data_IF_882447512251
#
_entry.id   IF_882447512251
#
_cell.length_a   1.000
_cell.length_b   1.000
_cell.length_c   1.000
_cell.angle_alpha   90.00
_cell.angle_beta   90.00
_cell.angle_gamma   90.00
#
_symmetry.space_group_name_H-M   'P 1'
#
loop_
_entity.id
_entity.type
_entity.pdbx_description
1 polymer ?
#
# COMPACT_ATOMS: atom_id res chain seq x y z
N UNK A 1 -18.79 -10.24 -8.96
CA UNK A 1 -18.30 -10.09 -10.07
C UNK A 1 -17.61 -8.47 -10.47
N UNK A 2 -16.70 -8.77 -11.74
CA UNK A 2 -15.69 -7.73 -11.42
C UNK A 2 -15.88 -6.15 -12.10
N UNK A 3 -15.85 -5.07 -12.11
CA UNK A 3 -16.56 -4.21 -12.52
C UNK A 3 -16.65 -4.16 -13.79
N UNK A 4 -17.40 -3.17 -14.16
CA UNK A 4 -17.24 -2.93 -15.83
C UNK A 4 -16.12 -2.67 -16.27
N UNK A 5 -15.70 -1.54 -16.41
CA UNK A 5 -14.28 -1.01 -16.36
C UNK A 5 -13.00 -1.70 -16.60
N UNK A 6 -13.36 -2.60 -15.31
CA UNK A 6 -12.31 -4.11 -15.69
C UNK A 6 -12.46 -4.82 -16.64
N UNK A 7 -13.51 -5.21 -16.90
CA UNK A 7 -13.91 -6.03 -18.05
C UNK A 7 -13.42 -5.67 -19.56
N UNK A 8 -13.85 -4.30 -19.54
CA UNK A 8 -13.61 -3.52 -21.00
C UNK A 8 -12.59 -3.73 -20.98
N UNK A 9 -11.33 -3.56 -19.95
CA UNK A 9 -9.73 -3.22 -20.62
C UNK A 9 -9.09 -4.69 -20.57
N UNK A 10 -10.03 -5.71 -19.88
CA UNK A 10 -9.24 -6.94 -19.60
C UNK A 10 -9.31 -7.79 -20.87
N UNK A 11 -10.51 -7.71 -21.60
CA UNK A 11 -11.01 -7.89 -23.24
C UNK A 11 -10.00 -7.42 -24.16
N UNK A 12 -9.21 -6.58 -24.03
CA UNK A 12 -8.72 -5.67 -25.11
C UNK A 12 -7.54 -6.16 -24.99
N UNK A 13 -6.74 -7.35 -23.38
CA UNK A 13 -5.42 -7.49 -23.35
C UNK A 13 -5.58 -8.61 -23.37
N UNK A 14 -6.55 -9.50 -23.28
CA UNK A 14 -6.51 -11.03 -23.03
C UNK A 14 -7.22 -11.85 -24.34
N UNK A 15 -6.94 -12.92 -25.05
CA UNK A 15 -7.88 -13.72 -25.20
C UNK A 15 -9.09 -13.53 -24.55
N UNK A 16 -10.12 -14.15 -25.12
CA UNK A 16 -11.25 -14.70 -24.80
C UNK A 16 -11.33 -15.99 -23.96
N UNK A 17 -10.40 -16.87 -23.74
CA UNK A 17 -10.24 -18.15 -23.06
C UNK A 17 -9.40 -17.52 -21.84
N UNK A 18 -8.51 -16.61 -22.28
CA UNK A 18 -7.34 -16.28 -21.19
C UNK A 18 -8.55 -14.94 -20.14
N UNK A 19 -9.50 -14.20 -20.48
CA UNK A 19 -10.45 -13.51 -20.23
C UNK A 19 -11.18 -14.81 -19.07
N UNK A 20 -12.03 -15.57 -19.77
CA UNK A 20 -12.55 -16.54 -19.15
C UNK A 20 -11.87 -16.72 -17.62
N UNK A 21 -10.52 -17.38 -17.86
CA UNK A 21 -9.77 -18.23 -16.73
C UNK A 21 -9.90 -16.77 -15.81
N UNK A 22 -9.10 -15.40 -16.38
CA UNK A 22 -9.09 -14.69 -15.00
C UNK A 22 -10.30 -14.06 -14.59
N UNK A 23 -11.18 -13.93 -14.81
CA UNK A 23 -12.60 -13.39 -14.06
C UNK A 23 -13.02 -14.99 -13.36
N UNK A 24 -12.86 -16.21 -13.73
CA UNK A 24 -13.27 -17.38 -13.11
C UNK A 24 -12.44 -17.08 -11.90
N UNK A 25 -11.09 -17.11 -12.18
CA UNK A 25 -9.83 -17.21 -11.02
C UNK A 25 -10.52 -16.23 -9.98
N UNK A 26 -10.62 -15.05 -10.22
CA UNK A 26 -10.80 -13.25 -9.23
C UNK A 26 -11.90 -13.87 -8.63
N UNK A 27 -13.23 -14.37 -9.25
CA UNK A 27 -14.60 -14.76 -8.31
C UNK A 27 -14.09 -15.73 -7.42
N UNK A 28 -13.43 -16.52 -7.55
CA UNK A 28 -12.91 -18.00 -6.86
C UNK A 28 -11.95 -17.76 -6.35
N UNK A 29 -11.15 -16.49 -6.15
CA UNK A 29 -10.15 -15.92 -5.05
C UNK A 29 -11.32 -14.97 -4.16
N UNK A 30 -12.24 -14.11 -4.66
CA UNK A 30 -12.77 -13.42 -3.61
C UNK A 30 -13.62 -14.62 -2.90
N UNK A 31 -14.27 -15.91 -3.17
CA UNK A 31 -15.43 -16.63 -2.47
C UNK A 31 -14.21 -17.03 -1.21
N UNK A 32 -13.12 -17.80 -1.79
CA UNK A 32 -12.28 -18.50 -0.81
C UNK A 32 -11.71 -17.78 -0.29
N UNK A 33 -11.40 -16.68 -0.60
CA UNK A 33 -10.59 -15.49 0.34
C UNK A 33 -8.97 -16.50 0.34
N UNK A 34 -8.27 -17.03 -0.62
CA UNK A 34 -7.34 -17.69 -0.58
C UNK A 34 -6.70 -17.38 -2.04
N UNK A 35 -5.23 -17.79 -1.93
CA UNK A 35 -4.73 -17.33 -3.18
C UNK A 35 -3.42 -18.82 -3.39
N UNK A 36 -3.60 -19.74 -2.52
CA UNK A 36 -2.96 -20.97 -2.62
C UNK A 36 -3.57 -21.50 -3.80
N UNK A 37 -2.45 -22.11 -4.52
CA UNK A 37 -2.60 -22.67 -6.39
C UNK A 37 -3.45 -23.45 -5.93
N UNK A 38 -2.85 -24.63 -4.87
CA UNK A 38 -3.63 -26.19 -4.78
C UNK A 38 -5.03 -26.06 -4.53
N UNK A 39 -5.18 -25.06 -3.63
CA UNK A 39 -6.87 -24.83 -2.92
C UNK A 39 -7.70 -24.30 -4.17
N UNK A 40 -7.11 -23.26 -5.11
CA UNK A 40 -8.18 -22.86 -5.64
C UNK A 40 -8.31 -23.75 -7.21
N UNK A 41 -7.14 -24.79 -7.27
CA UNK A 41 -7.55 -25.63 -8.08
C UNK A 41 -8.94 -26.82 -7.88
N UNK A 42 -8.54 -26.72 -6.83
CA UNK A 42 -9.80 -27.80 -6.86
C UNK A 42 -11.30 -27.53 -6.45
N UNK A 43 -11.41 -26.08 -6.50
CA UNK A 43 -12.78 -25.23 -6.66
C UNK A 43 -12.91 -24.95 -7.73
N UNK A 44 -11.50 -24.53 -8.82
CA UNK A 44 -11.74 -23.88 -10.11
C UNK A 44 -12.69 -24.68 -10.66
N UNK A 45 -13.52 -24.30 -11.53
CA UNK A 45 -15.01 -25.01 -12.45
C UNK A 45 -15.05 -25.26 -13.66
N UNK A 46 -13.71 -26.16 -13.74
CA UNK A 46 -13.44 -26.72 -14.87
C UNK A 46 -13.11 -28.32 -15.18
N UNK A 47 -14.23 -28.89 -15.99
CA UNK A 47 -14.30 -30.53 -15.97
C UNK A 47 -13.06 -31.43 -16.29
N UNK A 48 -12.09 -30.97 -15.66
CA UNK A 48 -10.93 -31.65 -15.99
C UNK A 48 -10.24 -31.91 -14.26
N UNK A 49 -8.95 -32.96 -14.05
CA UNK A 49 -8.65 -33.44 -13.09
C UNK A 49 -7.81 -31.95 -12.24
N UNK A 50 -8.03 -32.26 -11.04
CA UNK A 50 -6.88 -31.13 -10.04
C UNK A 50 -5.91 -30.54 -10.35
N UNK A 51 -5.29 -31.64 -10.99
CA UNK A 51 -3.76 -31.44 -11.31
C UNK A 51 -3.87 -30.65 -12.77
N UNK A 52 -4.67 -31.02 -13.50
CA UNK A 52 -4.65 -30.42 -15.07
C UNK A 52 -4.90 -28.91 -14.53
N UNK A 53 -5.63 -28.52 -13.92
CA UNK A 53 -6.59 -27.29 -13.09
C UNK A 53 -5.59 -26.60 -13.29
N UNK A 54 -4.63 -27.18 -12.26
CA UNK A 54 -3.35 -26.54 -11.55
C UNK A 54 -2.72 -26.24 -11.88
N UNK A 55 -2.05 -27.01 -13.09
CA UNK A 55 -1.10 -26.85 -14.16
C UNK A 55 -1.78 -25.45 -15.72
N UNK A 56 -3.10 -25.47 -15.27
CA UNK A 56 -3.71 -24.81 -16.35
C UNK A 56 -3.34 -23.45 -15.76
N UNK A 57 -3.43 -22.93 -14.60
CA UNK A 57 -3.77 -22.32 -13.64
C UNK A 57 -1.64 -21.28 -13.71
N UNK A 58 -1.05 -22.75 -13.18
CA UNK A 58 0.51 -21.98 -13.63
C UNK A 58 0.60 -21.25 -14.96
N UNK A 59 0.18 -22.19 -15.91
CA UNK A 59 0.41 -21.68 -17.38
C UNK A 59 0.27 -20.57 -17.41
N UNK A 60 -1.44 -19.85 -17.03
CA UNK A 60 -1.83 -18.87 -17.08
C UNK A 60 -0.74 -17.39 -15.77
N UNK A 61 -0.43 -17.89 -15.43
CA UNK A 61 0.18 -17.50 -14.26
C UNK A 61 1.37 -16.89 -15.15
N UNK A 62 2.35 -17.83 -15.64
CA UNK A 62 3.35 -17.23 -16.69
C UNK A 62 3.47 -16.42 -18.15
N UNK A 63 1.77 -16.00 -18.14
CA UNK A 63 1.43 -15.30 -19.80
C UNK A 63 2.32 -14.20 -19.88
N UNK A 64 2.75 -13.76 -20.71
CA UNK A 64 3.73 -12.80 -20.92
C UNK A 64 3.00 -11.17 -20.68
N UNK A 65 1.95 -11.25 -21.34
CA UNK A 65 1.10 -10.16 -21.45
C UNK A 65 0.87 -9.66 -19.81
N UNK A 66 0.68 -10.75 -18.87
CA UNK A 66 0.17 -10.93 -17.57
C UNK A 66 1.06 -9.74 -16.61
N UNK A 67 1.02 -8.60 -16.98
CA UNK A 67 2.16 -7.45 -16.51
C UNK A 67 1.18 -6.65 -15.31
N UNK A 68 1.91 -5.74 -14.45
CA UNK A 68 0.97 -4.76 -13.80
C UNK A 68 1.19 -3.50 -14.33
N UNK A 69 1.95 -3.06 -15.90
CA UNK A 69 2.21 -2.13 -16.40
C UNK A 69 0.93 -2.10 -17.30
N UNK A 70 0.58 -3.72 -17.81
CA UNK A 70 -0.50 -4.06 -19.06
C UNK A 70 -1.59 -4.36 -18.59
N UNK A 71 -1.89 -4.90 -17.20
CA UNK A 71 -3.28 -5.31 -17.06
C UNK A 71 -3.52 -3.86 -15.62
N UNK A 72 -2.54 -3.32 -14.33
CA UNK A 72 -2.81 -2.98 -13.75
C UNK A 72 -2.91 -1.32 -14.02
N UNK A 73 -1.99 -0.91 -14.79
CA UNK A 73 -1.84 0.61 -14.30
C UNK A 73 -2.98 0.93 -15.70
N UNK A 74 -3.63 0.38 -16.45
CA UNK A 74 -4.44 1.64 -16.99
C UNK A 74 -5.90 1.30 -16.13
N UNK A 75 -5.80 0.66 -15.29
CA UNK A 75 -7.22 0.23 -14.71
C UNK A 75 -7.16 1.41 -13.36
N UNK A 76 -6.06 1.62 -12.73
CA UNK A 76 -5.53 2.71 -11.50
C UNK A 76 -5.99 3.95 -12.00
N UNK A 77 -5.59 4.17 -13.79
CA UNK A 77 -5.50 5.43 -14.02
C UNK A 77 -6.89 5.83 -14.61
N UNK A 78 -8.11 4.50 -15.21
CA UNK A 78 -8.81 5.24 -15.11
C UNK A 78 -9.49 5.10 -14.08
N UNK A 79 -9.59 4.49 -12.87
CA UNK A 79 -9.74 5.11 -11.43
C UNK A 79 -9.58 6.43 -10.80
N UNK A 80 -8.72 6.77 -11.42
CA UNK A 80 -8.23 7.65 -10.56
C UNK A 80 -8.50 9.62 -11.13
N UNK A 81 -9.03 9.08 -13.11
CA UNK A 81 -9.28 10.00 -13.34
C UNK A 81 -10.64 10.16 -13.45
N UNK A 82 -11.49 9.14 -13.44
CA UNK A 82 -13.13 8.56 -12.87
C UNK A 82 -13.35 9.82 -11.62
N UNK A 83 -12.71 8.98 -10.54
CA UNK A 83 -13.42 9.25 -9.16
C UNK A 83 -12.33 10.33 -8.39
N UNK A 84 -10.98 10.40 -8.68
CA UNK A 84 -10.65 11.85 -8.24
C UNK A 84 -10.08 12.79 -9.07
N UNK A 85 -10.54 14.16 -8.11
CA UNK A 85 -10.51 15.59 -8.91
C UNK A 85 -9.00 15.62 -9.35
N UNK A 86 -8.68 16.28 -10.45
CA UNK A 86 -7.53 17.00 -10.85
C UNK A 86 -7.02 17.88 -9.63
N UNK A 87 -5.40 17.65 -9.22
CA UNK A 87 -4.53 18.42 -7.95
C UNK A 87 -5.35 18.00 -6.77
N UNK A 88 -6.23 17.41 -6.60
CA UNK A 88 -6.41 16.66 -5.56
C UNK A 88 -5.26 16.20 -4.76
N UNK A 89 -4.90 16.41 -3.34
CA UNK A 89 -3.55 15.62 -2.96
C UNK A 89 -4.07 14.08 -2.61
N UNK A 90 -3.06 13.34 -2.67
CA UNK A 90 -3.19 12.04 -3.10
C UNK A 90 -1.97 11.66 -2.04
N UNK A 91 -1.93 10.70 -1.14
CA UNK A 91 -1.14 9.60 -0.38
C UNK A 91 -0.84 8.39 -0.71
N UNK A 92 0.82 8.00 -0.86
CA UNK A 92 1.18 6.84 -1.37
C UNK A 92 1.72 6.46 -0.19
N UNK A 93 1.62 4.86 0.03
CA UNK A 93 2.46 4.58 1.37
C UNK A 93 3.11 3.37 0.50
N UNK A 94 4.53 3.42 1.21
CA UNK A 94 5.75 2.40 0.63
C UNK A 94 5.82 1.77 2.23
N UNK A 95 5.92 0.17 1.90
CA UNK A 95 6.06 -0.79 2.73
C UNK A 95 6.75 -1.74 2.67
N UNK A 96 7.11 -2.99 3.47
CA UNK A 96 7.65 -4.30 3.23
C UNK A 96 7.09 -5.23 3.56
N UNK A 97 6.75 -6.76 3.05
CA UNK A 97 6.57 -8.02 4.21
C UNK A 97 7.14 -8.59 3.72
N UNK A 98 7.61 -9.37 4.61
CA UNK A 98 8.72 -10.74 4.33
C UNK A 98 8.28 -11.67 4.82
N UNK A 99 8.48 -13.03 4.50
CA UNK A 99 7.78 -14.10 4.94
C UNK A 99 8.85 -15.56 4.32
N UNK A 100 9.03 -16.00 5.15
CA UNK A 100 10.03 -17.37 4.50
C UNK A 100 11.38 -16.86 3.55
N UNK A 101 11.63 -17.21 2.38
CA UNK A 101 12.84 -16.31 1.38
C UNK A 101 12.16 -15.28 0.68
N UNK A 102 10.88 -14.72 1.05
CA UNK A 102 10.22 -13.92 0.05
C UNK A 102 10.46 -12.29 0.83
N UNK A 103 10.68 -10.87 -0.23
CA UNK A 103 10.95 -9.98 0.29
C UNK A 103 10.90 -9.08 -0.37
N UNK A 104 8.91 -8.79 -0.13
CA UNK A 104 8.05 -8.08 -1.14
C UNK A 104 8.10 -6.43 -0.36
N UNK A 105 8.62 -5.32 -1.71
CA UNK A 105 8.44 -4.51 -1.49
C UNK A 105 6.88 -3.91 -2.55
N UNK A 106 6.26 -2.85 -1.92
CA UNK A 106 5.21 -2.37 -2.25
C UNK A 106 5.10 -1.03 -2.00
N UNK A 107 4.47 -0.55 -3.42
CA UNK A 107 4.01 1.26 -3.09
C UNK A 107 2.44 0.61 -3.26
N UNK A 108 1.64 1.56 -2.82
CA UNK A 108 -0.03 1.41 -2.26
C UNK A 108 -0.58 2.94 -2.33
N UNK A 109 -1.47 3.33 -3.12
CA UNK A 109 -2.23 4.38 -3.01
C UNK A 109 -3.48 4.04 -1.61
N UNK A 110 -2.71 5.22 -0.75
CA UNK A 110 -3.97 5.40 0.56
C UNK A 110 -5.27 5.89 0.63
N UNK A 111 -6.54 4.86 0.02
CA UNK A 111 -7.97 5.49 0.79
C UNK A 111 -8.30 5.18 1.88
N UNK A 112 -9.48 6.01 1.89
CA UNK A 112 -9.67 6.22 3.30
C UNK A 112 -10.11 4.93 3.99
N UNK A 113 -9.62 4.12 5.46
CA UNK A 113 -8.73 3.19 6.37
C UNK A 113 -8.27 2.49 5.03
N UNK A 114 -8.10 1.97 4.14
CA UNK A 114 -7.40 0.78 3.32
C UNK A 114 -5.86 2.06 2.28
N UNK A 115 -5.96 0.46 1.94
CA UNK A 115 -4.73 1.05 0.74
C UNK A 115 -5.02 -0.09 -0.53
N UNK A 116 -4.34 0.52 -1.52
CA UNK A 116 -4.49 -0.41 -2.89
C UNK A 116 -3.04 -0.79 -2.98
N UNK A 117 -2.74 -1.30 -3.94
CA UNK A 117 -1.71 -1.97 -3.89
C UNK A 117 -1.52 -1.24 -5.72
N UNK A 118 -0.53 -0.82 -5.75
CA UNK A 118 -0.02 0.31 -6.96
C UNK A 118 1.09 -0.59 -7.91
N UNK A 119 2.23 -0.80 -7.33
CA UNK A 119 3.40 -1.28 -7.58
C UNK A 119 3.99 -2.14 -6.67
N UNK A 120 4.92 -3.81 -6.97
CA UNK A 120 5.03 -4.26 -6.16
C UNK A 120 6.00 -4.91 -7.17
N UNK A 121 7.44 -5.15 -6.18
CA UNK A 121 8.71 -5.98 -6.73
C UNK A 121 9.09 -7.29 -5.33
N UNK A 122 9.89 -8.13 -6.09
CA UNK A 122 10.38 -9.00 -4.91
C UNK A 122 11.89 -8.26 -4.78
N UNK A 123 12.30 -8.25 -3.65
CA UNK A 123 13.54 -7.88 -3.81
C UNK A 123 14.71 -9.11 -3.50
N UNK A 124 16.27 -8.92 -3.97
CA UNK A 124 16.63 -9.98 -3.89
C UNK A 124 17.31 -10.55 -2.86
N UNK A 125 17.21 -9.86 -1.67
CA UNK A 125 17.65 -9.95 -0.35
C UNK A 125 16.55 -10.17 0.78
N UNK A 126 16.95 -10.98 1.70
CA UNK A 126 16.04 -10.54 3.14
C UNK A 126 16.17 -9.58 3.99
N UNK A 127 16.79 -8.29 3.22
CA UNK A 127 17.54 -6.83 4.08
C UNK A 127 16.08 -6.29 3.86
N UNK A 128 16.92 -5.03 4.52
CA UNK A 128 15.57 -3.35 4.13
C UNK A 128 16.14 -2.88 2.80
N UNK A 129 15.09 -2.71 2.52
CA UNK A 129 15.18 -1.87 0.78
C UNK A 129 16.00 -0.96 1.18
N UNK A 130 17.51 -0.77 -0.02
CA UNK A 130 18.07 0.39 -0.34
C UNK A 130 17.39 1.44 -1.12
N UNK A 131 18.00 2.75 -0.71
CA UNK A 131 17.59 3.94 -1.94
C UNK A 131 17.38 3.78 -3.29
N UNK A 132 18.21 2.99 -4.05
CA UNK A 132 17.64 2.36 -5.29
C UNK A 132 16.85 1.71 -5.31
N UNK A 133 16.72 0.89 -4.78
CA UNK A 133 14.76 -0.23 -4.64
C UNK A 133 14.02 0.76 -4.19
N UNK A 134 13.83 2.00 -3.63
CA UNK A 134 12.41 2.62 -3.03
C UNK A 134 12.59 3.78 -3.92
N UNK A 135 13.47 4.06 -5.07
CA UNK A 135 13.22 5.22 -6.05
C UNK A 135 13.13 4.31 -7.23
N UNK A 136 13.51 3.26 -7.71
CA UNK A 136 13.04 2.21 -9.25
C UNK A 136 11.66 2.20 -8.54
N UNK A 137 11.17 1.78 -7.50
CA UNK A 137 9.76 1.33 -7.38
C UNK A 137 9.08 2.18 -7.60
N UNK A 138 9.26 3.42 -6.85
CA UNK A 138 8.47 4.58 -7.41
C UNK A 138 8.27 5.52 -8.27
N UNK A 139 9.65 5.17 -9.38
CA UNK A 139 9.88 5.89 -10.63
C UNK A 139 8.42 4.82 -11.35
N UNK A 140 8.16 3.48 -10.94
CA UNK A 140 7.08 3.20 -11.71
C UNK A 140 6.20 3.94 -11.53
N UNK A 141 5.55 4.43 -10.49
CA UNK A 141 4.21 4.67 -10.03
C UNK A 141 3.95 6.92 -10.24
N UNK A 142 5.03 7.13 -9.82
CA UNK A 142 4.56 8.61 -9.90
C UNK A 142 4.54 9.04 -10.96
N UNK A 143 4.75 8.49 -12.32
CA UNK A 143 3.72 8.91 -13.33
C UNK A 143 2.73 9.33 -13.64
N UNK A 144 1.85 8.13 -13.12
CA UNK A 144 0.68 7.58 -13.00
C UNK A 144 -0.12 8.91 -12.22
N UNK A 145 0.24 9.45 -11.24
CA UNK A 145 -0.21 10.88 -10.49
C UNK A 145 0.24 12.46 -10.86
N UNK A 146 1.02 12.39 -12.48
CA UNK A 146 1.02 13.69 -12.60
C UNK A 146 0.92 14.86 -12.61
N UNK A 147 -0.83 14.96 -12.82
CA UNK A 147 -2.10 15.90 -12.30
C UNK A 147 -2.52 15.64 -11.02
N UNK A 148 -2.07 14.96 -9.96
CA UNK A 148 -2.27 14.99 -8.57
C UNK A 148 -0.85 15.78 -7.90
N UNK A 149 -1.48 15.85 -6.44
CA UNK A 149 -0.70 16.53 -5.17
C UNK A 149 -0.08 15.26 -4.46
N UNK A 150 0.83 14.25 -4.36
CA UNK A 150 1.33 13.11 -4.13
C UNK A 150 2.38 13.66 -2.56
N UNK A 151 1.96 13.07 -1.86
CA UNK A 151 2.56 12.71 -0.73
C UNK A 151 2.70 11.53 -0.26
N UNK A 152 4.43 11.20 -0.04
CA UNK A 152 5.09 9.87 -0.13
C UNK A 152 4.82 9.62 1.55
N UNK A 153 4.43 8.29 2.16
CA UNK A 153 4.33 7.71 3.47
C UNK A 153 5.40 6.94 3.62
N UNK A 154 6.58 6.99 4.55
CA UNK A 154 7.10 5.51 4.99
C UNK A 154 7.40 5.47 6.63
N UNK A 155 7.61 4.19 6.83
CA UNK A 155 8.02 4.01 8.37
C UNK A 155 9.69 4.08 8.14
N UNK A 156 9.83 3.57 9.50
CA UNK A 156 11.49 3.56 9.97
C UNK A 156 12.36 2.79 9.05
N UNK A 157 11.80 1.54 8.20
CA UNK A 157 12.56 1.39 7.10
C UNK A 157 13.10 1.97 6.32
N UNK A 158 12.17 3.62 5.72
CA UNK A 158 11.97 4.22 4.79
C UNK A 158 12.80 5.71 5.11
N UNK A 159 13.28 5.35 6.67
CA UNK A 159 14.06 6.94 7.10
C UNK A 159 15.21 7.50 6.46
N UNK A 160 15.44 7.50 4.97
CA UNK A 160 16.70 8.09 4.30
C UNK A 160 16.31 9.37 3.96
N UNK A 161 17.54 10.30 4.27
CA UNK A 161 17.22 11.81 4.07
C UNK A 161 17.59 11.69 2.51
N UNK A 162 18.09 10.99 2.02
CA UNK A 162 18.45 10.76 0.34
C UNK A 162 17.04 10.86 -0.33
N UNK A 163 16.32 9.93 0.36
CA UNK A 163 14.82 9.84 -0.50
C UNK A 163 14.18 10.86 -0.12
N UNK A 164 13.59 11.49 1.01
CA UNK A 164 13.43 12.78 1.12
C UNK A 164 13.53 13.76 0.03
N UNK A 165 15.49 14.33 -0.21
CA UNK A 165 15.90 14.83 -0.98
C UNK A 165 15.22 14.27 -2.19
N UNK A 166 15.29 13.21 -3.06
CA UNK A 166 14.88 12.41 -4.23
C UNK A 166 13.39 12.81 -4.38
N UNK A 167 12.58 12.94 -3.34
CA UNK A 167 11.27 13.36 -3.36
C UNK A 167 10.98 14.62 -3.64
N UNK A 168 11.77 15.36 -3.19
CA UNK A 168 12.00 16.58 -3.55
C UNK A 168 12.73 17.72 -4.73
N UNK A 169 12.97 17.01 -5.44
CA UNK A 169 13.96 17.04 -6.09
C UNK A 169 12.31 16.66 -7.56
N UNK A 170 11.55 15.83 -7.55
CA UNK A 170 10.03 15.17 -8.17
C UNK A 170 9.12 16.23 -7.87
N UNK A 171 9.63 17.22 -6.90
CA UNK A 171 8.02 17.93 -6.38
C UNK A 171 7.45 16.98 -5.88
N UNK A 172 7.44 16.38 -5.41
CA UNK A 172 7.10 15.07 -4.25
C UNK A 172 7.26 15.44 -2.99
N UNK A 173 5.95 15.43 -2.15
CA UNK A 173 5.76 16.18 -0.56
C UNK A 173 5.68 14.66 -0.05
N UNK A 174 6.24 14.59 1.23
CA UNK A 174 6.41 13.24 1.58
C UNK A 174 6.18 13.50 3.48
N UNK A 175 5.88 12.38 4.55
CA UNK A 175 6.41 11.84 5.58
C UNK A 175 6.90 10.67 5.93
N UNK A 176 8.44 10.83 6.23
CA UNK A 176 8.84 9.63 6.45
C UNK A 176 9.51 9.63 7.89
N UNK A 177 9.33 8.43 8.53
CA UNK A 177 9.76 8.36 10.17
C UNK A 177 10.83 8.17 10.44
N UNK A 178 11.56 9.21 10.71
CA UNK A 178 13.30 8.84 11.17
C UNK A 178 13.16 7.77 12.32
N UNK A 179 14.19 7.22 12.66
CA UNK A 179 14.99 6.46 13.61
C UNK A 179 15.50 7.80 14.61
N UNK A 180 15.06 7.45 15.98
CA UNK A 180 14.98 7.72 17.11
C UNK A 180 16.93 8.71 17.63
N UNK A 181 17.57 7.98 17.00
CA UNK A 181 19.22 8.33 17.17
C UNK A 181 19.83 8.98 16.00
N UNK A 182 19.05 9.18 15.09
CA UNK A 182 19.54 10.48 14.32
C UNK A 182 19.71 11.60 14.55
N UNK A 183 20.47 12.39 14.11
CA UNK A 183 21.13 13.70 14.40
C UNK A 183 20.74 14.97 14.08
N UNK A 184 20.03 16.08 14.05
CA UNK A 184 19.82 17.36 13.67
C UNK A 184 20.76 18.50 14.29
N UNK A 185 20.75 19.11 13.53
CA UNK A 185 21.40 20.51 13.86
C UNK A 185 20.50 21.40 14.69
N UNK A 186 20.77 22.13 15.94
CA UNK A 186 20.11 22.98 17.07
C UNK A 186 20.27 24.17 16.67
N UNK A 187 19.87 25.20 17.28
CA UNK A 187 19.87 26.37 17.32
C UNK A 187 21.41 27.20 17.23
N UNK A 188 21.75 26.11 18.34
CA UNK A 188 23.53 27.20 18.13
C UNK A 188 24.91 26.00 17.75
N UNK A 189 24.11 25.54 16.48
CA UNK A 189 25.02 24.25 15.31
C UNK A 189 25.58 23.35 16.45
N UNK A 190 24.69 22.82 16.88
CA UNK A 190 24.73 21.95 18.39
C UNK A 190 24.19 20.44 17.76
N UNK A 191 24.93 19.15 17.27
CA UNK A 191 24.59 17.96 16.55
C UNK A 191 23.68 17.65 17.63
N UNK A 192 22.26 17.66 17.64
CA UNK A 192 21.74 16.69 18.88
C UNK A 192 20.72 15.54 18.26
N UNK A 193 20.86 14.56 19.10
CA UNK A 193 20.04 12.93 18.67
C UNK A 193 18.58 13.86 18.96
N UNK A 194 17.31 13.05 18.01
CA UNK A 194 16.29 13.33 18.50
C UNK A 194 15.79 12.86 19.53
N UNK A 195 15.85 11.84 20.44
CA UNK A 195 15.71 11.03 21.43
C UNK A 195 16.49 11.95 22.53
N UNK A 196 16.76 13.06 22.31
CA UNK A 196 17.63 13.66 23.54
C UNK A 196 16.82 15.17 23.74
N UNK A 197 15.96 15.22 22.93
CA UNK A 197 15.24 16.41 22.40
C UNK A 197 14.06 17.11 23.33
N UNK A 198 14.18 16.11 24.66
CA UNK A 198 13.33 16.25 25.51
C UNK A 198 11.85 16.23 25.36
N UNK A 199 11.25 15.48 24.05
CA UNK A 199 9.91 15.02 23.86
C UNK A 199 9.69 13.96 24.99
N UNK A 200 8.44 14.34 25.55
CA UNK A 200 7.78 13.57 26.65
C UNK A 200 5.95 12.96 26.28
N UNK A 201 5.81 11.93 26.88
CA UNK A 201 4.11 11.54 26.64
C UNK A 201 3.55 12.92 26.65
N UNK A 202 2.48 13.07 25.46
CA UNK A 202 1.74 14.16 25.79
C UNK A 202 2.25 15.43 24.51
N UNK A 203 3.68 15.44 24.56
CA UNK A 203 4.22 17.14 23.72
C UNK A 203 4.33 16.47 22.10
N UNK A 204 4.25 17.90 21.50
CA UNK A 204 4.91 17.56 20.23
C UNK A 204 5.71 19.16 20.22
N UNK A 205 6.23 18.86 18.69
CA UNK A 205 7.32 20.01 18.59
C UNK A 205 7.46 19.87 16.57
N UNK A 206 7.51 21.05 16.57
CA UNK A 206 7.81 21.27 14.78
C UNK A 206 9.11 21.84 14.32
N UNK A 207 10.10 21.79 13.98
CA UNK A 207 11.49 22.06 13.75
C UNK A 207 11.44 22.38 12.48
N UNK A 208 11.87 23.59 11.65
CA UNK A 208 11.61 24.13 10.88
C UNK A 208 13.35 24.47 10.61
N UNK A 209 13.78 24.26 8.90
CA UNK A 209 14.45 24.64 8.25
C UNK A 209 15.90 23.76 8.74
N UNK A 210 16.08 22.57 9.31
CA UNK A 210 16.86 21.58 10.17
C UNK A 210 17.89 21.18 9.23
N UNK A 211 19.06 21.10 9.40
CA UNK A 211 20.01 20.29 9.05
C UNK A 211 19.97 19.02 9.78
N UNK A 212 19.47 17.92 8.82
CA UNK A 212 19.54 16.42 9.15
C UNK A 212 20.85 15.52 8.64
N UNK A 213 21.23 14.66 9.87
CA UNK A 213 22.02 13.71 9.25
C UNK A 213 23.37 14.47 9.27
N UNK A 214 24.79 14.09 10.46
CA UNK A 214 25.53 14.41 11.06
C UNK A 214 26.58 14.68 9.69
N UNK A 215 26.42 13.60 9.19
CA UNK A 215 27.68 13.03 8.52
C UNK A 215 27.27 13.69 6.96
N UNK A 216 26.66 14.11 6.50
CA UNK A 216 26.41 14.37 4.90
C UNK A 216 24.96 15.94 5.34
N UNK A 217 25.20 16.82 6.26
CA UNK A 217 24.00 17.56 6.59
C UNK A 217 23.52 17.87 5.27
N UNK A 218 22.37 18.02 5.23
CA UNK A 218 20.88 18.22 4.11
C UNK A 218 20.34 18.99 4.81
N UNK A 219 19.81 20.58 4.33
CA UNK A 219 19.11 21.39 4.33
C UNK A 219 17.73 21.81 4.40
N UNK A 220 16.85 22.52 4.83
CA UNK A 220 16.29 22.66 4.29
C UNK A 220 14.17 21.68 4.41
N UNK A 221 15.02 20.63 5.67
CA UNK A 221 14.17 20.10 6.32
C UNK A 221 12.89 20.25 7.11
N UNK A 222 12.15 19.84 7.49
CA UNK A 222 11.53 19.76 8.67
C UNK A 222 11.33 18.75 9.31
N UNK A 223 11.01 18.31 10.38
CA UNK A 223 10.66 17.01 11.75
C UNK A 223 9.88 17.98 12.47
N UNK A 224 8.53 16.67 11.95
CA UNK A 224 7.35 16.96 12.94
C UNK A 224 7.66 15.37 14.13
N UNK A 225 7.93 16.16 15.63
CA UNK A 225 8.05 15.65 16.22
C UNK A 225 6.31 15.20 17.00
N UNK A 226 5.95 14.05 17.79
CA UNK A 226 4.86 13.86 18.17
C UNK A 226 4.66 12.92 19.56
N UNK A 227 5.02 12.69 21.16
CA UNK A 227 4.24 11.63 21.46
C UNK A 227 3.10 11.83 22.44
N UNK A 228 2.41 10.65 21.83
CA UNK A 228 1.21 10.47 22.45
C UNK A 228 0.99 10.09 24.00
N UNK A 229 -0.07 10.62 24.54
CA UNK A 229 -0.12 10.69 25.89
C UNK A 229 -0.64 9.21 26.10
N UNK A 230 -0.03 8.59 27.59
CA UNK A 230 -0.27 7.56 28.11
C UNK A 230 -1.96 7.34 28.15
N UNK A 231 -2.77 6.66 28.07
CA UNK A 231 -3.98 6.44 28.24
C UNK A 231 -4.26 4.70 29.26
N UNK A 232 -4.16 4.85 30.73
CA UNK A 232 -4.72 3.95 31.58
C UNK A 232 -3.16 2.76 31.34
N UNK A 233 -3.55 1.71 30.81
CA UNK A 233 -2.62 0.13 30.63
C UNK A 233 -1.47 0.61 29.15
N UNK A 234 -2.63 1.36 28.08
CA UNK A 234 -1.71 1.78 27.05
C UNK A 234 -0.70 2.28 26.96
N UNK A 235 0.66 2.75 26.99
CA UNK A 235 1.72 3.29 26.76
C UNK A 235 2.51 3.37 25.47
N UNK A 236 2.59 4.61 25.24
CA UNK A 236 2.98 4.37 23.93
C UNK A 236 5.09 4.69 24.15
N UNK A 237 5.58 3.55 23.71
CA UNK A 237 6.56 3.64 24.01
C UNK A 237 7.92 4.76 23.54
N UNK A 238 7.21 5.05 22.06
CA UNK A 238 8.42 6.14 21.89
C UNK A 238 7.71 7.75 20.98
N UNK A 239 8.31 8.44 20.79
CA UNK A 239 7.62 9.46 20.01
C UNK A 239 7.93 9.20 18.66
N UNK A 240 7.15 9.71 17.90
CA UNK A 240 7.11 10.02 16.21
C UNK A 240 8.03 11.05 15.94
N UNK A 241 8.89 10.96 15.13
CA UNK A 241 9.96 11.85 14.30
C UNK A 241 10.07 11.59 12.93
N UNK A 242 9.51 12.75 12.14
CA UNK A 242 8.89 12.46 10.93
C UNK A 242 9.34 13.89 9.91
N UNK A 243 10.16 13.14 9.58
CA UNK A 243 11.18 13.93 8.22
C UNK A 243 9.78 14.49 7.27
N UNK A 244 9.94 15.92 7.06
CA UNK A 244 8.46 16.47 5.86
C UNK A 244 8.93 17.77 5.20
N UNK A 245 8.03 18.20 4.35
CA UNK A 245 7.86 18.99 3.50
C UNK A 245 6.82 19.90 3.74
N UNK A 246 5.86 19.43 4.55
CA UNK A 246 4.68 19.96 4.61
C UNK A 246 4.14 20.96 5.17
N UNK A 247 5.17 21.67 5.65
CA UNK A 247 4.88 23.48 5.94
C UNK A 247 4.00 23.35 7.92
N UNK A 248 3.69 22.43 7.89
CA UNK A 248 2.96 22.06 9.46
C UNK A 248 3.00 21.03 10.04
N UNK A 249 3.14 20.74 11.03
CA UNK A 249 2.92 19.81 12.37
C UNK A 249 1.68 19.31 12.49
N UNK A 250 0.43 19.75 11.97
CA UNK A 250 -0.85 19.27 12.08
C UNK A 250 -0.58 18.47 10.86
N UNK A 251 -0.70 19.15 9.35
CA UNK A 251 -0.46 18.25 8.24
C UNK A 251 0.47 17.34 8.15
N UNK A 252 1.74 17.25 8.41
CA UNK A 252 3.23 15.89 8.64
C UNK A 252 1.72 14.97 9.64
N UNK A 253 1.89 15.17 10.72
CA UNK A 253 1.14 14.77 11.35
C UNK A 253 -0.08 13.74 10.81
N UNK A 254 -0.86 14.43 10.23
CA UNK A 254 -2.73 13.75 9.66
C UNK A 254 -1.97 12.89 8.26
N UNK A 255 -1.22 13.54 7.85
CA UNK A 255 -0.42 12.91 6.61
C UNK A 255 -0.15 11.63 6.82
N UNK A 256 0.62 11.87 7.66
CA UNK A 256 1.22 10.11 8.43
C UNK A 256 0.26 9.45 9.07
N UNK A 257 -0.07 9.82 9.64
CA UNK A 257 -1.70 8.97 10.04
C UNK A 257 -2.38 7.74 9.36
N UNK A 258 -2.32 8.59 7.76
CA UNK A 258 -2.94 7.57 6.96
C UNK A 258 -2.65 6.43 6.48
N UNK A 259 -0.95 6.40 6.87
CA UNK A 259 0.18 5.32 6.36
C UNK A 259 -0.45 3.80 7.01
N UNK A 260 -1.27 4.09 8.29
CA UNK A 260 -2.14 2.59 8.43
C UNK A 260 -2.91 1.65 7.53
N UNK A 261 -3.17 2.79 6.16
CA UNK A 261 -4.21 2.29 5.57
C UNK A 261 -2.63 1.01 5.19
N UNK A 262 -1.89 0.63 4.61
CA UNK A 262 -1.06 -0.41 4.28
C UNK A 262 -0.99 -0.96 5.37
N UNK A 263 -0.98 -1.35 6.66
CA UNK A 263 -0.59 -1.82 7.68
C UNK A 263 -2.12 -3.09 7.70
N UNK A 264 -3.25 -2.27 7.07
CA UNK A 264 -4.87 -2.90 6.95
C UNK A 264 -4.80 -3.78 6.05
N UNK A 265 -4.50 -3.05 4.59
CA UNK A 265 -4.15 -3.87 3.20
C UNK A 265 -3.10 -5.15 3.53
N UNK A 266 -2.34 -5.12 4.29
CA UNK A 266 -1.70 -6.06 4.67
C UNK A 266 -2.29 -7.03 5.31
N UNK A 267 -2.89 -6.91 6.38
CA UNK A 267 -3.65 -7.55 7.33
C UNK A 267 -5.27 -8.38 6.12
N UNK A 268 -5.36 -7.83 5.12
CA UNK A 268 -6.15 -8.49 4.56
C UNK A 268 -5.53 -9.12 3.20
N UNK A 269 -4.57 -8.80 2.90
CA UNK A 269 -4.05 -9.62 2.01
C UNK A 269 -3.23 -10.63 2.69
N UNK A 270 -3.05 -10.67 4.00
CA UNK A 270 -2.37 -12.04 4.95
C UNK A 270 -3.56 -13.20 5.48
N UNK A 271 -3.30 -13.71 6.30
CA UNK A 271 -4.13 -14.36 7.25
C UNK A 271 -5.38 -14.39 7.72
N UNK A 272 -5.48 -12.76 7.75
CA UNK A 272 -6.77 -12.22 7.76
C UNK A 272 -8.02 -12.13 6.58
N UNK A 273 -7.31 -12.46 5.35
CA UNK A 273 -7.88 -12.34 4.65
C UNK A 273 -7.54 -13.11 3.15
N UNK A 274 -6.99 -13.12 2.19
CA UNK A 274 -6.16 -14.15 0.87
C UNK A 274 -5.63 -14.91 1.05
N UNK A 275 -4.31 -14.82 2.17
CA UNK A 275 -3.41 -15.75 2.79
C UNK A 275 -2.31 -15.94 2.02
N UNK A 276 -1.81 -14.86 1.05
CA UNK A 276 -0.62 -14.33 0.34
C UNK A 276 0.56 -15.37 0.64
N UNK A 277 0.64 -14.91 2.09
CA UNK A 277 1.97 -15.78 2.49
C UNK A 277 2.20 -17.23 2.19
N UNK A 278 0.73 -17.54 2.31
CA UNK A 278 0.45 -18.98 2.17
C UNK A 278 0.65 -19.99 0.94
N UNK A 279 1.51 -19.06 0.42
CA UNK A 279 1.31 -19.40 -1.33
C UNK A 279 2.85 -20.09 -1.23
N UNK A 280 3.04 -21.11 -2.12
CA UNK A 280 4.33 -21.76 -2.58
C UNK A 280 5.05 -20.94 -3.65
N UNK A 281 4.30 -20.32 -4.09
CA UNK A 281 5.15 -19.54 -6.18
C UNK A 281 6.09 -18.79 -5.47
N UNK A 282 6.90 -18.67 -6.36
CA UNK A 282 7.86 -17.84 -6.54
C UNK A 282 7.97 -16.89 -8.05
N UNK A 283 9.23 -16.25 -7.90
CA UNK A 283 9.14 -15.00 -9.29
C UNK A 283 8.20 -14.51 -9.73
N UNK A 284 8.35 -15.06 -11.27
CA UNK A 284 7.25 -13.99 -11.81
C UNK A 284 5.96 -15.03 -11.40
N UNK A 285 5.72 -15.99 -11.13
CA UNK A 285 4.50 -16.54 -10.71
C UNK A 285 3.53 -15.78 -9.22
N UNK A 286 4.52 -15.49 -8.82
CA UNK A 286 4.29 -14.42 -7.40
C UNK A 286 3.79 -13.37 -7.49
N UNK A 287 4.94 -12.61 -8.34
CA UNK A 287 4.42 -11.41 -8.98
C UNK A 287 2.87 -11.02 -9.61
N UNK A 288 2.70 -12.44 -10.36
CA UNK A 288 1.46 -11.85 -11.11
C UNK A 288 0.10 -12.79 -10.13
N UNK A 289 0.53 -13.16 -9.67
CA UNK A 289 -0.57 -14.12 -8.30
C UNK A 289 -0.82 -13.24 -7.66
N UNK A 290 -0.12 -11.84 -7.28
CA UNK A 290 0.18 -10.75 -6.65
C UNK A 290 -0.98 -9.68 -6.92
N UNK A 291 -0.77 -9.98 -8.90
CA UNK A 291 -1.47 -9.08 -9.58
C UNK A 291 -3.22 -9.33 -9.22
N UNK A 292 -3.28 -10.78 -9.60
CA UNK A 292 -4.41 -11.36 -9.26
C UNK A 292 -5.70 -11.13 -8.27
N UNK A 293 -4.52 -11.22 -7.45
CA UNK A 293 -5.44 -10.58 -5.76
C UNK A 293 -5.66 -8.75 -5.53
N UNK A 294 -4.56 -8.57 -6.58
CA UNK A 294 -4.71 -6.60 -6.72
C UNK A 294 -6.30 -6.87 -7.34
N UNK A 295 -6.37 -7.06 -8.15
CA UNK A 295 -7.55 -6.82 -9.06
C UNK A 295 -8.51 -7.45 -8.35
N UNK A 296 -8.67 -8.56 -7.79
CA UNK A 296 -9.44 -9.45 -6.76
C UNK A 296 -10.07 -8.40 -5.64
N UNK A 297 -8.78 -7.97 -4.80
CA UNK A 297 -8.95 -7.22 -3.54
C UNK A 297 -9.04 -5.25 -3.76
N UNK A 298 -9.08 -5.05 -5.06
CA UNK A 298 -9.48 -3.78 -5.68
C UNK A 298 -10.89 -3.37 -5.96
N UNK A 299 -11.31 -4.35 -6.81
CA UNK A 299 -12.81 -4.74 -7.26
C UNK A 299 -13.88 -4.46 -5.76
N UNK A 300 -12.89 -5.50 -4.83
CA UNK A 300 -14.44 -5.30 -3.54
C UNK A 300 -14.02 -4.16 -3.11
N UNK A 301 -13.22 -3.50 -3.36
CA UNK A 301 -13.00 -1.68 -2.23
C UNK A 301 -13.91 -1.02 -3.15
N UNK A 302 -13.51 -1.14 -4.52
CA UNK A 302 -14.64 0.14 -5.37
C UNK A 302 -15.81 -0.58 -5.30
N UNK A 303 -16.49 -1.83 -5.04
CA UNK A 303 -18.14 -2.04 -5.36
C UNK A 303 -18.78 -1.66 -3.58
N UNK A 304 -17.96 -1.60 -2.67
CA UNK A 304 -18.17 -1.54 -1.44
C UNK A 304 -18.54 0.29 -1.26
N UNK A 305 -17.50 0.82 -1.97
CA UNK A 305 -17.45 2.46 -1.97
C UNK A 305 -19.10 2.53 -3.09
N UNK A 306 -18.94 2.04 -4.30
CA UNK A 306 -20.22 2.32 -5.17
C UNK A 306 -21.52 1.64 -3.97
N UNK A 307 -21.56 0.93 -2.91
CA UNK A 307 -23.17 0.47 -2.88
C UNK A 307 -23.05 1.47 -1.36
N UNK A 308 -21.97 1.96 -0.74
CA UNK A 308 -22.26 3.08 -0.05
C UNK A 308 -22.23 4.43 -0.22
N UNK A 309 -21.93 4.88 -1.42
CA UNK A 309 -22.35 6.27 -2.39
C UNK A 309 -24.22 5.99 -2.94
N UNK A 310 -24.55 4.81 -3.16
CA UNK A 310 -26.06 4.57 -3.03
C UNK A 310 -26.91 4.42 -1.99
N UNK A 311 -26.03 4.41 -0.50
CA UNK A 311 -26.86 4.17 0.49
C UNK A 311 -27.77 2.48 0.56
N UNK A 312 -27.12 1.72 0.01
CA UNK A 312 -27.76 -0.12 0.26
C UNK A 312 -27.24 -0.97 0.71
N UNK A 313 -26.09 -0.15 1.98
CA UNK A 313 -25.17 -0.77 3.01
C UNK A 313 -26.71 -1.54 3.75
N UNK A 314 -27.51 -1.08 3.94
CA UNK A 314 -28.74 -1.46 4.85
C UNK A 314 -29.20 -3.13 4.46
N UNK A 315 -29.14 -3.17 3.24
CA UNK A 315 -29.92 -4.04 2.39
C UNK A 315 -28.42 -5.59 2.22
N UNK A 316 -27.50 -5.08 2.58
CA UNK A 316 -26.56 -5.90 2.68
C UNK A 316 -25.79 -6.41 3.86
N UNK A 317 -25.48 -5.82 4.63
CA UNK A 317 -25.02 -5.91 5.99
C UNK A 317 -25.93 -6.31 6.89
N UNK A 318 -25.88 -6.91 8.04
CA UNK A 318 -26.98 -7.27 9.25
C UNK A 318 -26.73 -6.28 10.07
N UNK A 319 -27.74 -5.95 11.03
CA UNK A 319 -27.56 -4.67 12.00
C UNK A 319 -25.97 -4.47 12.95
N UNK A 320 -25.59 -5.67 13.39
CA UNK A 320 -24.70 -6.13 14.14
C UNK A 320 -23.64 -5.84 13.76
N UNK A 321 -23.68 -5.71 12.43
CA UNK A 321 -22.32 -5.76 11.40
C UNK A 321 -21.89 -4.40 11.22
N UNK A 322 -23.32 -3.58 10.69
CA UNK A 322 -23.28 -2.20 10.54
C UNK A 322 -22.96 -1.68 11.55
N UNK A 323 -22.24 -1.55 12.92
CA UNK A 323 -21.78 -0.94 14.03
C UNK A 323 -20.62 -1.76 13.76
N UNK A 324 -19.66 -2.07 13.50
CA UNK A 324 -18.67 -3.19 13.07
C UNK A 324 -17.84 -2.10 11.83
N UNK A 325 -19.02 -2.04 10.95
CA UNK A 325 -18.45 -2.15 9.40
C UNK A 325 -18.49 -0.16 9.57
N UNK A 326 -18.64 0.44 10.31
CA UNK A 326 -18.57 2.06 9.93
C UNK A 326 -17.36 2.05 10.91
N UNK A 327 -16.70 1.13 11.04
CA UNK A 327 -15.03 1.40 11.39
C UNK A 327 -14.38 0.17 10.60
N UNK A 328 -15.33 -0.43 9.80
CA UNK A 328 -14.00 -1.51 9.10
C UNK A 328 -14.35 -1.57 7.20
N UNK A 329 -14.92 -0.56 6.36
CA UNK A 329 -14.95 -1.00 4.89
C UNK A 329 -15.06 -1.98 4.69
N UNK A 330 -14.45 -3.06 4.67
CA UNK A 330 -14.37 -4.21 3.71
C UNK A 330 -15.21 -5.05 3.96
N UNK A 331 -15.84 -5.15 4.84
CA UNK A 331 -17.07 -6.60 5.03
C UNK A 331 -18.05 -6.25 4.43
N UNK A 332 -18.54 -5.44 3.87
CA UNK A 332 -19.66 -5.18 2.68
C UNK A 332 -19.68 -5.91 1.71
N UNK A 333 -18.49 -6.72 0.78
CA UNK A 333 -18.54 -6.92 -0.53
C UNK A 333 -17.85 -8.25 -0.31
N UNK A 334 -18.18 -9.03 0.68
CA UNK A 334 -17.64 -10.43 0.69
C UNK A 334 -18.06 -11.63 1.67
N UNK A 335 -19.75 -11.31 1.96
CA UNK A 335 -20.86 -11.90 2.19
C UNK A 335 -21.68 -12.57 1.01
#
# INVERSE_FOLDING_TARGET
>A
MIPTFYQTHLKKQLTSAQFLVMTTLLSVMQSEKQVRLERLARVFPYPITTESRRRKLQIFLDLPNLTISLIWFPLITYWLTTYCRIGTRLSIAIDRSQWGCINLFMVSLICPRRAIPLYWSLLPKLENSNFESQTTNLDQVLPLFSEYKVIVLGDREFCSVDLGNWLKEKGVSFCLRLKKNLCIETEHLVWQRLDELGIVPGTSLYLQGKKVRKTLPTTGFEVACKWKRNYGKYQVKEAWFILTDLGSLRAALNAYKQRMGIEEMFRDCKTGGYDFEGTSLKGNRLVNMILLMTLAYSSAIFQGNELKKKQVQEYVSRRTEQKKNIADGLHLVLD
#
